data_IF_801785679608
#
_entry.id   IF_801785679608
#
_cell.length_a   1.000
_cell.length_b   1.000
_cell.length_c   1.000
_cell.angle_alpha   90.00
_cell.angle_beta   90.00
_cell.angle_gamma   90.00
#
_symmetry.space_group_name_H-M   'P 1'
#
loop_
_entity.id
_entity.type
_entity.pdbx_description
1 polymer ?
#
# COMPACT_ATOMS: atom_id res chain seq x y z
N UNK A 1 20.61 40.50 60.03
CA UNK A 1 22.21 39.67 59.23
C UNK A 1 21.26 38.26 58.30
N UNK A 2 20.25 38.66 57.93
CA UNK A 2 19.23 36.95 57.43
C UNK A 2 18.96 37.58 56.07
N UNK A 3 19.16 38.71 55.38
CA UNK A 3 18.96 38.62 54.03
C UNK A 3 19.89 37.95 52.92
N UNK A 4 20.98 37.56 52.95
CA UNK A 4 21.89 37.06 52.17
C UNK A 4 21.77 35.61 51.96
N UNK A 5 21.53 35.21 53.14
CA UNK A 5 21.28 33.33 52.88
C UNK A 5 20.13 33.18 51.61
N UNK A 6 19.00 34.01 51.87
CA UNK A 6 17.86 33.36 51.29
C UNK A 6 18.37 33.70 49.58
N UNK A 7 18.89 34.51 49.26
CA UNK A 7 19.41 35.06 47.75
C UNK A 7 19.75 33.75 47.15
N UNK A 8 21.28 33.32 48.18
CA UNK A 8 22.19 32.43 47.21
C UNK A 8 21.29 30.99 47.39
N UNK A 9 20.47 30.78 48.20
CA UNK A 9 19.48 29.63 47.98
C UNK A 9 18.94 29.48 46.65
N UNK A 10 18.06 30.71 46.28
CA UNK A 10 17.24 30.80 45.23
C UNK A 10 18.38 30.98 43.84
N UNK A 11 19.54 31.29 43.70
CA UNK A 11 20.09 31.24 42.68
C UNK A 11 20.61 29.82 42.37
N UNK A 12 20.97 29.00 43.63
CA UNK A 12 21.30 27.89 43.79
C UNK A 12 20.36 26.55 43.06
N UNK A 13 18.83 27.01 43.37
CA UNK A 13 17.83 25.94 42.95
C UNK A 13 17.30 26.36 41.55
N UNK A 14 17.58 27.63 41.20
CA UNK A 14 17.71 28.48 39.63
C UNK A 14 18.40 27.46 38.96
N UNK A 15 19.92 27.61 39.24
CA UNK A 15 20.36 26.82 38.63
C UNK A 15 20.51 25.19 38.61
N UNK A 16 20.14 24.31 39.19
CA UNK A 16 19.52 23.12 38.93
C UNK A 16 18.58 23.04 38.66
N UNK A 17 17.04 24.00 38.00
CA UNK A 17 16.21 23.68 37.21
C UNK A 17 16.74 24.32 35.91
N UNK A 18 17.36 25.06 35.49
CA UNK A 18 18.33 25.42 34.11
C UNK A 18 18.63 24.27 33.66
N UNK A 19 19.69 23.22 34.66
CA UNK A 19 20.47 22.37 34.27
C UNK A 19 19.70 21.07 33.78
N UNK A 20 19.10 21.31 34.34
CA UNK A 20 17.29 19.89 34.31
C UNK A 20 16.35 20.18 33.35
N UNK A 21 16.41 21.30 32.94
CA UNK A 21 15.75 22.22 32.03
C UNK A 21 16.74 21.60 30.36
N UNK A 22 17.56 22.10 30.61
CA UNK A 22 18.73 22.02 29.71
C UNK A 22 19.15 20.28 29.15
N UNK A 23 18.87 19.39 30.29
CA UNK A 23 18.94 18.04 29.73
C UNK A 23 18.16 17.48 29.40
N UNK A 24 16.54 17.87 29.43
CA UNK A 24 15.66 17.49 28.85
C UNK A 24 14.92 18.09 27.46
N UNK A 25 15.60 18.66 27.00
CA UNK A 25 16.05 19.90 25.83
C UNK A 25 16.47 18.97 25.05
N UNK A 26 17.91 18.30 25.58
CA UNK A 26 18.54 18.01 24.65
C UNK A 26 18.37 16.34 24.49
N UNK A 27 17.44 15.51 24.99
CA UNK A 27 17.06 14.44 24.67
C UNK A 27 15.88 14.04 23.75
N UNK A 28 15.31 15.34 23.07
CA UNK A 28 14.23 15.54 22.08
C UNK A 28 15.23 15.99 21.25
N UNK A 29 16.26 16.22 20.87
CA UNK A 29 17.38 16.34 19.82
C UNK A 29 17.52 14.49 19.13
N UNK A 30 16.71 13.77 18.11
CA UNK A 30 17.39 12.62 18.07
C UNK A 30 16.78 11.64 17.52
N UNK A 31 15.17 11.77 17.53
CA UNK A 31 14.37 10.91 16.79
C UNK A 31 14.28 11.09 15.26
N UNK A 32 15.21 11.86 14.29
CA UNK A 32 15.12 11.86 13.24
C UNK A 32 15.12 10.51 12.48
N UNK A 33 13.60 9.47 11.84
CA UNK A 33 13.73 8.59 11.48
C UNK A 33 14.32 8.33 10.56
N UNK A 34 15.76 7.82 10.97
CA UNK A 34 16.86 7.37 10.20
C UNK A 34 16.00 5.89 9.18
N UNK A 35 16.08 6.63 8.08
CA UNK A 35 15.46 4.87 7.00
C UNK A 35 16.81 4.35 6.57
N UNK A 36 16.75 2.97 7.28
CA UNK A 36 17.96 1.80 7.10
C UNK A 36 17.91 2.30 5.35
N UNK A 37 18.97 1.76 4.77
CA UNK A 37 18.89 1.57 3.52
C UNK A 37 20.64 0.38 2.93
N UNK A 38 20.81 0.06 2.15
CA UNK A 38 22.15 -0.81 1.73
C UNK A 38 23.53 0.21 1.60
N UNK A 39 24.39 -0.68 2.55
CA UNK A 39 25.71 0.15 3.68
C UNK A 39 25.32 0.27 4.40
N UNK A 40 24.19 0.08 4.84
CA UNK A 40 23.44 -0.21 6.58
C UNK A 40 24.09 -1.02 7.72
N UNK A 41 24.33 -0.70 8.84
CA UNK A 41 24.12 -1.83 9.63
C UNK A 41 22.82 -2.04 10.01
N UNK A 42 22.28 -3.65 10.00
CA UNK A 42 21.25 -4.04 10.63
C UNK A 42 21.41 -3.63 11.45
N UNK A 43 19.74 -3.28 11.88
CA UNK A 43 19.78 -2.84 13.27
C UNK A 43 19.51 -3.89 14.47
N UNK A 44 19.99 -3.55 15.89
CA UNK A 44 19.64 -4.34 17.01
C UNK A 44 18.55 -4.40 17.03
N UNK A 45 17.44 -5.62 16.60
CA UNK A 45 16.53 -5.66 17.12
C UNK A 45 16.01 -6.80 17.05
N UNK A 46 15.19 -7.86 17.54
CA UNK A 46 14.69 -9.60 17.75
C UNK A 46 13.61 -10.17 16.76
N UNK A 47 14.05 -10.91 15.79
CA UNK A 47 12.69 -11.16 14.94
C UNK A 47 12.32 -12.45 15.70
N UNK A 48 11.46 -12.26 15.85
CA UNK A 48 10.26 -13.68 16.42
C UNK A 48 9.32 -13.27 16.65
N UNK A 49 8.08 -14.38 16.78
CA UNK A 49 8.96 -15.90 16.98
C UNK A 49 9.23 -16.48 15.73
N UNK A 50 10.03 -17.69 15.73
CA UNK A 50 10.39 -18.28 14.25
C UNK A 50 10.17 -19.70 14.25
N UNK A 51 9.86 -19.99 13.23
CA UNK A 51 9.32 -21.58 13.07
C UNK A 51 10.21 -22.12 12.13
N UNK A 52 10.42 -23.69 11.75
CA UNK A 52 11.05 -24.12 10.81
C UNK A 52 12.33 -23.32 11.30
N UNK A 53 13.06 -23.67 12.15
CA UNK A 53 14.10 -22.78 12.89
C UNK A 53 15.04 -23.35 13.84
N UNK A 54 16.29 -23.98 14.08
CA UNK A 54 16.98 -24.47 15.28
C UNK A 54 16.64 -23.38 16.59
N UNK A 55 16.39 -21.96 15.96
CA UNK A 55 16.28 -21.19 17.32
C UNK A 55 14.58 -20.61 17.28
N UNK A 56 13.80 -19.82 18.26
CA UNK A 56 12.76 -19.74 18.45
C UNK A 56 13.15 -17.49 18.01
N UNK A 57 14.08 -17.19 18.22
CA UNK A 57 14.05 -15.67 18.07
C UNK A 57 15.41 -15.61 17.53
N UNK A 58 15.86 -14.57 16.87
CA UNK A 58 16.65 -13.79 15.92
C UNK A 58 17.44 -12.66 15.97
N UNK A 59 18.35 -12.76 16.42
CA UNK A 59 18.51 -10.68 16.63
C UNK A 59 20.06 -11.01 15.66
N UNK A 60 19.69 -10.25 14.23
CA UNK A 60 21.07 -10.72 12.96
C UNK A 60 22.11 -9.52 13.82
N UNK A 61 22.11 -8.86 14.05
CA UNK A 61 22.99 -8.02 14.85
C UNK A 61 23.97 -8.64 15.60
N UNK A 62 23.45 -9.92 16.43
CA UNK A 62 24.56 -10.28 17.07
C UNK A 62 24.78 -11.94 16.92
N UNK A 63 24.05 -12.35 15.98
CA UNK A 63 23.74 -13.76 15.27
C UNK A 63 25.11 -14.00 14.53
N UNK A 64 26.17 -14.79 14.78
CA UNK A 64 27.60 -15.45 14.71
C UNK A 64 27.11 -16.61 13.08
N UNK A 65 27.50 -15.70 12.04
CA UNK A 65 27.12 -16.76 10.67
C UNK A 65 28.06 -16.56 9.89
N UNK A 66 28.46 -16.93 8.74
CA UNK A 66 28.99 -16.72 7.48
C UNK A 66 27.92 -16.83 6.57
N UNK A 67 26.74 -17.04 6.59
CA UNK A 67 25.93 -16.80 5.87
C UNK A 67 25.24 -15.81 5.06
N UNK A 68 24.79 -15.23 4.06
CA UNK A 68 23.84 -14.23 3.85
C UNK A 68 22.50 -14.82 4.32
N UNK A 69 21.97 -13.49 4.98
CA UNK A 69 20.55 -13.38 4.84
C UNK A 69 19.67 -12.87 4.18
N UNK A 70 18.38 -13.75 3.52
CA UNK A 70 17.55 -13.14 2.95
C UNK A 70 16.61 -13.13 3.60
N UNK A 71 16.35 -12.36 3.89
CA UNK A 71 14.70 -11.75 4.77
C UNK A 71 14.17 -11.15 3.91
N UNK A 72 12.87 -11.86 3.49
CA UNK A 72 11.70 -12.33 2.46
C UNK A 72 10.90 -11.53 3.31
N UNK A 73 9.78 -10.01 2.91
CA UNK A 73 8.78 -9.11 3.82
C UNK A 73 7.55 -10.14 2.74
N UNK A 74 6.95 -10.85 3.60
CA UNK A 74 5.38 -11.57 3.00
C UNK A 74 4.25 -11.76 3.64
N UNK A 75 3.56 -12.15 3.12
CA UNK A 75 1.83 -12.25 3.90
C UNK A 75 1.53 -13.86 3.23
N UNK A 76 1.19 -14.59 4.37
CA UNK A 76 -0.31 -15.74 3.80
C UNK A 76 -1.22 -15.14 3.01
N UNK A 77 -1.57 -13.85 3.01
CA UNK A 77 -2.90 -13.24 2.22
C UNK A 77 -2.41 -12.66 1.00
N UNK A 78 -0.73 -12.70 0.53
CA UNK A 78 -0.13 -12.15 -0.64
C UNK A 78 -0.07 -13.36 -1.63
N UNK A 79 -0.95 -13.30 -2.40
CA UNK A 79 -1.01 -14.30 -3.85
C UNK A 79 0.51 -14.49 -4.81
N UNK A 80 1.04 -13.23 -5.07
CA UNK A 80 2.42 -13.08 -5.51
C UNK A 80 3.40 -14.10 -4.66
N UNK A 81 3.26 -13.83 -3.88
CA UNK A 81 4.34 -13.73 -2.78
C UNK A 81 4.73 -15.20 -2.56
N UNK A 82 3.72 -16.05 -2.63
CA UNK A 82 4.00 -17.81 -2.57
C UNK A 82 4.46 -18.21 -3.45
N UNK A 83 4.65 -17.75 -4.73
CA UNK A 83 5.39 -18.85 -5.49
C UNK A 83 6.96 -18.13 -5.72
N UNK A 84 6.73 -16.57 -5.19
CA UNK A 84 8.07 -16.19 -4.88
C UNK A 84 8.89 -16.93 -3.68
N UNK A 85 8.24 -17.45 -2.17
CA UNK A 85 8.66 -17.93 -1.34
C UNK A 85 9.48 -19.49 -2.02
N UNK A 86 8.20 -20.35 -2.98
CA UNK A 86 9.45 -21.59 -3.36
C UNK A 86 10.39 -21.17 -3.80
N UNK A 87 10.23 -20.26 -5.10
CA UNK A 87 11.14 -19.94 -5.45
C UNK A 87 12.69 -19.71 -4.84
N UNK A 88 12.26 -18.70 -3.96
CA UNK A 88 13.45 -18.18 -2.67
C UNK A 88 14.04 -19.62 -1.92
N UNK A 89 13.15 -20.60 -1.74
CA UNK A 89 13.14 -21.83 -1.25
C UNK A 89 13.99 -22.98 -1.96
N UNK A 90 14.03 -23.24 -2.95
CA UNK A 90 15.22 -23.31 -4.05
C UNK A 90 16.49 -22.82 -3.95
N UNK A 91 16.56 -21.51 -4.07
CA UNK A 91 17.03 -20.84 -4.27
C UNK A 91 18.37 -21.32 -2.89
N UNK A 92 17.71 -21.24 -1.59
CA UNK A 92 18.36 -21.59 -0.70
C UNK A 92 18.87 -23.12 -0.60
N UNK A 93 18.22 -23.96 -1.62
CA UNK A 93 18.46 -25.39 -1.42
C UNK A 93 20.02 -25.20 -2.10
N UNK A 94 19.93 -24.74 -3.24
CA UNK A 94 21.16 -24.64 -4.36
C UNK A 94 22.08 -24.13 -3.78
N UNK A 95 22.16 -22.89 -3.13
CA UNK A 95 23.21 -22.28 -2.33
C UNK A 95 23.69 -23.01 -0.81
N UNK A 96 22.51 -23.87 -0.65
CA UNK A 96 22.90 -24.58 1.24
C UNK A 96 23.52 -23.69 2.24
N UNK A 97 24.69 -23.69 2.65
CA UNK A 97 25.28 -23.09 3.60
C UNK A 97 25.90 -21.75 2.88
N UNK A 98 25.36 -21.03 2.20
CA UNK A 98 25.92 -19.93 1.74
C UNK A 98 25.01 -18.55 2.07
N UNK A 99 23.38 -19.22 2.16
CA UNK A 99 22.34 -18.41 2.24
C UNK A 99 21.68 -18.83 3.19
N UNK A 100 20.95 -17.79 4.16
CA UNK A 100 19.44 -18.51 4.96
C UNK A 100 18.56 -17.68 4.39
N UNK A 101 17.33 -18.05 4.20
CA UNK A 101 15.94 -17.57 3.66
C UNK A 101 15.04 -17.08 5.18
N UNK A 102 14.70 -16.26 5.19
CA UNK A 102 13.77 -15.74 6.29
C UNK A 102 12.45 -15.30 5.66
N UNK A 103 11.49 -15.88 5.50
CA UNK A 103 10.08 -15.36 5.48
C UNK A 103 9.62 -14.83 6.37
N UNK A 104 10.05 -12.82 6.70
CA UNK A 104 8.90 -12.05 7.51
C UNK A 104 7.44 -11.68 7.39
N UNK A 105 6.77 -11.93 8.33
CA UNK A 105 5.36 -11.54 7.76
C UNK A 105 4.86 -10.54 9.22
N UNK A 106 4.28 -9.64 8.71
CA UNK A 106 3.52 -8.88 10.14
C UNK A 106 2.24 -9.51 10.57
N UNK A 107 2.40 -10.62 10.33
CA UNK A 107 1.15 -11.86 10.98
C UNK A 107 1.06 -12.30 12.01
N UNK A 108 0.12 -12.66 12.90
CA UNK A 108 0.50 -13.65 14.42
C UNK A 108 1.06 -14.64 13.49
N UNK A 109 1.78 -15.49 14.59
CA UNK A 109 2.40 -16.88 14.30
C UNK A 109 1.35 -17.49 14.38
N UNK A 110 0.27 -17.69 14.83
CA UNK A 110 -0.76 -18.82 14.67
C UNK A 110 -1.04 -18.68 13.24
N UNK A 111 -1.34 -17.94 12.74
CA UNK A 111 -1.79 -17.48 11.09
C UNK A 111 -0.94 -18.47 10.32
N UNK A 112 0.32 -18.30 10.40
CA UNK A 112 1.89 -18.78 9.53
C UNK A 112 1.66 -20.35 10.11
N UNK A 113 1.49 -20.61 11.34
CA UNK A 113 1.34 -22.16 11.36
C UNK A 113 0.28 -22.92 10.46
N UNK A 114 -1.03 -21.68 10.44
CA UNK A 114 -1.94 -22.54 9.57
C UNK A 114 -1.76 -22.36 8.33
N UNK A 115 -1.30 -21.63 7.76
CA UNK A 115 -0.53 -21.80 6.20
C UNK A 115 0.19 -23.12 6.16
N UNK A 116 1.22 -23.25 6.95
CA UNK A 116 2.29 -24.25 6.73
C UNK A 116 1.67 -25.71 6.92
N UNK A 117 0.42 -25.53 7.46
CA UNK A 117 0.10 -27.15 7.55
C UNK A 117 -0.67 -27.63 6.54
N UNK A 118 -0.73 -26.19 5.71
CA UNK A 118 -1.66 -26.39 4.15
C UNK A 118 -0.53 -26.43 3.23
N UNK A 119 0.53 -25.66 3.38
CA UNK A 119 1.81 -25.15 2.33
C UNK A 119 3.03 -25.82 3.54
N UNK A 120 3.80 -26.56 3.26
CA UNK A 120 5.02 -27.17 4.02
C UNK A 120 5.87 -26.56 3.54
N UNK A 121 6.67 -25.31 4.17
CA UNK A 121 8.03 -24.94 3.41
C UNK A 121 9.24 -25.31 4.40
N UNK A 122 10.73 -25.16 4.08
CA UNK A 122 12.06 -25.64 5.01
C UNK A 122 12.16 -24.00 4.96
N UNK A 123 11.97 -23.04 4.49
CA UNK A 123 12.87 -21.65 4.84
C UNK A 123 12.32 -21.38 6.72
N UNK A 124 12.88 -20.66 7.22
CA UNK A 124 12.39 -19.99 8.23
C UNK A 124 11.36 -19.27 8.31
N UNK A 125 10.37 -19.35 9.34
CA UNK A 125 9.71 -18.26 9.05
C UNK A 125 9.24 -17.39 10.42
N UNK A 126 8.89 -15.66 10.18
CA UNK A 126 8.71 -15.26 11.86
C UNK A 126 8.09 -14.32 11.01
N UNK A 127 7.64 -13.43 12.56
CA UNK A 127 6.95 -12.67 12.68
C UNK A 127 7.60 -11.08 13.01
N UNK A 128 6.84 -10.20 12.87
CA UNK A 128 7.38 -8.92 13.01
C UNK A 128 5.82 -8.07 13.36
N UNK A 129 4.97 -8.82 14.14
CA UNK A 129 3.85 -7.94 14.65
C UNK A 129 3.56 -6.29 14.70
N UNK A 130 4.65 -6.06 15.04
CA UNK A 130 4.78 -4.29 15.04
C UNK A 130 5.16 -3.33 13.70
N UNK A 131 5.36 -4.73 12.60
CA UNK A 131 5.86 -3.83 11.46
C UNK A 131 7.07 -3.02 11.81
N UNK A 132 8.38 -3.32 12.41
CA UNK A 132 9.28 -2.74 13.09
C UNK A 132 10.30 -2.26 12.00
N UNK A 133 10.60 -3.70 11.09
CA UNK A 133 11.64 -3.75 10.30
C UNK A 133 10.88 -3.12 8.73
N UNK A 134 9.77 -3.34 8.77
CA UNK A 134 8.97 -2.08 7.56
C UNK A 134 9.35 -1.34 7.72
N UNK A 135 8.98 -0.11 8.88
CA UNK A 135 9.03 1.08 9.35
C UNK A 135 10.53 1.59 8.94
N UNK A 136 11.29 1.04 9.32
CA UNK A 136 12.86 1.17 9.70
C UNK A 136 13.32 1.26 8.27
N UNK A 137 12.65 0.23 7.62
CA UNK A 137 13.61 0.55 5.90
C UNK A 137 12.38 1.19 4.92
N UNK A 138 10.96 1.92 5.79
CA UNK A 138 10.22 2.56 5.08
C UNK A 138 9.33 1.81 3.74
N UNK A 139 9.24 0.33 3.73
CA UNK A 139 8.33 -0.12 2.85
C UNK A 139 6.86 -0.35 3.03
N UNK A 140 6.15 -0.21 2.19
CA UNK A 140 4.72 0.06 2.27
C UNK A 140 4.03 -1.18 2.01
N UNK A 141 5.04 -2.37 0.97
CA UNK A 141 4.10 -3.25 0.85
C UNK A 141 5.40 -4.75 1.15
N UNK A 142 4.89 -5.75 1.23
CA UNK A 142 5.55 -7.28 0.74
C UNK A 142 5.93 -7.43 -0.60
N UNK A 143 6.50 -8.36 -0.87
CA UNK A 143 7.28 -8.92 -1.87
C UNK A 143 8.49 -8.20 -2.15
N UNK A 144 9.31 -7.74 -0.81
CA UNK A 144 10.62 -7.21 -0.57
C UNK A 144 11.11 -8.37 0.13
N UNK A 145 12.94 -8.02 -0.76
CA UNK A 145 13.81 -8.91 0.41
C UNK A 145 14.94 -7.90 0.36
N UNK A 146 15.20 -8.12 2.21
CA UNK A 146 16.44 -6.95 2.51
C UNK A 146 17.70 -8.39 2.38
N UNK A 147 19.02 -8.38 2.04
CA UNK A 147 20.13 -9.07 2.10
C UNK A 147 21.17 -8.67 3.24
N UNK A 148 21.32 -9.82 3.86
CA UNK A 148 22.42 -8.69 5.25
C UNK A 148 23.19 -9.77 4.98
N UNK A 149 24.58 -9.25 5.33
CA UNK A 149 25.83 -10.02 5.06
C UNK A 149 26.37 -10.40 6.50
N UNK A 150 27.54 -11.19 6.79
CA UNK A 150 28.31 -12.17 7.60
C UNK A 150 28.87 -10.74 8.63
N UNK A 151 28.76 -9.95 8.11
CA UNK A 151 29.15 -8.30 8.92
C UNK A 151 27.92 -7.80 9.45
N UNK A 152 26.87 -8.06 8.79
CA UNK A 152 25.83 -7.70 10.01
C UNK A 152 25.30 -6.16 9.08
N UNK A 153 25.51 -6.23 7.87
CA UNK A 153 25.52 -4.90 6.34
C UNK A 153 24.31 -5.25 5.69
N UNK A 154 23.22 -4.54 5.30
CA UNK A 154 22.08 -4.33 4.45
C UNK A 154 23.09 -4.02 3.29
N UNK A 155 23.57 -5.30 2.49
CA UNK A 155 24.46 -5.10 1.20
C UNK A 155 22.84 -5.34 0.06
N UNK A 156 21.98 -5.00 -0.23
CA UNK A 156 20.53 -4.73 -1.50
C UNK A 156 19.21 -4.74 -0.14
N UNK A 157 18.41 -4.02 -1.04
CA UNK A 157 17.19 -4.64 -0.84
C UNK A 157 16.74 -4.35 -2.19
N UNK A 158 15.77 -5.63 -2.22
CA UNK A 158 15.07 -5.24 -4.03
C UNK A 158 14.04 -6.34 -3.85
N UNK A 159 12.98 -6.15 -4.96
CA UNK A 159 12.16 -6.52 -5.12
C UNK A 159 12.27 -7.78 -4.82
N UNK A 160 11.33 -9.31 -4.25
CA UNK A 160 11.93 -10.34 -4.14
C UNK A 160 12.08 -11.60 -5.52
N UNK A 161 10.80 -10.95 -6.55
CA UNK A 161 10.95 -11.07 -8.25
C UNK A 161 12.51 -11.20 -8.49
N UNK A 162 13.29 -10.15 -7.98
CA UNK A 162 14.95 -9.70 -8.80
C UNK A 162 15.57 -11.06 -7.76
N UNK A 163 15.43 -11.60 -6.94
CA UNK A 163 16.26 -12.24 -6.48
C UNK A 163 16.52 -13.60 -7.18
N UNK A 164 17.49 -13.79 -7.43
CA UNK A 164 17.82 -14.80 -8.44
C UNK A 164 19.19 -15.52 -8.06
N UNK A 165 19.69 -16.68 -9.15
CA UNK A 165 21.22 -17.45 -8.88
C UNK A 165 22.21 -16.20 -8.97
N UNK A 166 22.01 -15.85 -10.33
CA UNK A 166 23.00 -14.44 -10.62
C UNK A 166 22.67 -13.37 -9.82
N UNK A 167 21.66 -12.97 -9.04
CA UNK A 167 21.81 -11.45 -7.93
C UNK A 167 22.53 -12.54 -6.37
N UNK A 168 22.55 -13.43 -6.18
CA UNK A 168 22.86 -14.30 -5.06
C UNK A 168 24.56 -14.66 -5.24
N UNK A 169 24.96 -15.02 -6.16
CA UNK A 169 26.37 -15.18 -6.67
C UNK A 169 27.35 -13.85 -6.78
N UNK A 170 26.81 -12.90 -7.16
CA UNK A 170 27.63 -11.43 -6.95
C UNK A 170 27.41 -11.35 -5.58
N UNK A 171 26.43 -11.51 -4.74
CA UNK A 171 26.33 -10.78 -3.38
C UNK A 171 27.34 -11.88 -2.45
N UNK A 172 27.34 -13.17 -2.82
CA UNK A 172 28.31 -14.09 -2.11
C UNK A 172 29.86 -13.37 -2.41
N UNK A 173 30.35 -13.23 -3.53
CA UNK A 173 31.36 -12.39 -4.22
C UNK A 173 31.78 -10.72 -3.56
N UNK A 174 31.34 -10.53 -3.16
CA UNK A 174 30.67 -9.21 -2.57
C UNK A 174 30.73 -7.99 -3.32
N UNK A 175 30.22 -8.45 -4.17
CA UNK A 175 29.85 -7.32 -5.44
C UNK A 175 28.44 -6.30 -4.84
N UNK A 176 28.78 -5.24 -5.69
CA UNK A 176 27.30 -4.20 -5.26
C UNK A 176 26.99 -4.78 -6.63
N UNK A 177 25.30 -4.89 -6.01
CA UNK A 177 23.80 -5.34 -6.73
C UNK A 177 22.92 -3.56 -6.34
N UNK A 178 22.07 -3.25 -7.77
CA UNK A 178 21.52 -1.89 -7.33
C UNK A 178 20.44 -2.19 -6.35
N UNK A 179 20.03 -1.89 -5.27
CA UNK A 179 18.99 -2.30 -4.66
C UNK A 179 18.01 -1.25 -5.70
N UNK A 180 16.71 -2.43 -5.66
CA UNK A 180 15.22 -1.83 -6.35
C UNK A 180 14.00 -1.88 -5.77
N UNK A 181 14.42 -2.35 -4.33
CA UNK A 181 13.17 -2.50 -3.29
C UNK A 181 12.51 -1.12 -2.44
N UNK A 182 13.76 -0.33 -2.81
CA UNK A 182 13.03 0.89 -1.93
C UNK A 182 12.83 2.02 -2.69
N UNK A 183 11.34 2.51 -2.56
CA UNK A 183 10.96 3.28 -2.93
C UNK A 183 11.09 4.83 -2.19
N UNK A 184 12.36 5.67 -2.49
CA UNK A 184 12.13 6.69 -1.54
C UNK A 184 11.37 7.88 -1.58
N UNK A 185 11.04 7.88 -0.41
CA UNK A 185 10.24 9.33 -0.08
C UNK A 185 10.61 10.55 0.13
N UNK A 186 11.27 11.01 -1.38
CA UNK A 186 11.47 12.71 -1.31
C UNK A 186 9.95 13.29 -1.41
N UNK A 187 9.24 13.41 -0.46
CA UNK A 187 8.08 14.19 0.05
C UNK A 187 9.17 15.10 1.38
N UNK A 188 9.94 15.60 0.52
CA UNK A 188 10.02 17.02 1.63
C UNK A 188 8.86 18.31 1.19
N UNK A 189 8.49 18.51 2.34
CA UNK A 189 7.20 19.31 2.36
C UNK A 189 7.54 20.93 2.14
N UNK A 190 8.99 21.29 1.67
CA UNK A 190 9.29 22.55 1.46
C UNK A 190 9.67 23.02 0.05
N UNK A 191 9.39 21.83 -1.33
CA UNK A 191 9.60 21.39 -2.47
C UNK A 191 8.52 22.77 -2.95
N UNK A 192 9.13 23.78 -3.83
CA UNK A 192 7.41 23.98 -4.68
C UNK A 192 6.52 22.96 -5.52
N UNK A 193 5.37 23.37 -5.24
CA UNK A 193 4.22 22.68 -6.30
C UNK A 193 4.73 22.46 -7.36
N UNK A 194 4.78 20.90 -8.09
CA UNK A 194 5.48 20.50 -9.38
C UNK A 194 4.96 21.58 -10.85
N UNK A 195 3.57 21.44 -10.75
CA UNK A 195 2.68 22.51 -11.29
C UNK A 195 2.92 23.93 -11.14
N UNK A 196 3.78 24.05 -10.38
CA UNK A 196 3.34 25.95 -9.82
C UNK A 196 2.29 26.60 -9.39
N UNK A 197 1.08 25.65 -8.86
CA UNK A 197 0.06 25.50 -8.34
C UNK A 197 0.17 26.64 -6.79
N UNK A 198 -0.08 27.61 -6.61
CA UNK A 198 0.19 28.32 -5.18
C UNK A 198 -1.92 28.67 -4.76
N UNK A 199 -1.72 29.48 -3.54
CA UNK A 199 -2.99 29.39 -3.19
C UNK A 199 -3.88 30.83 -3.87
N UNK A 200 -3.29 31.63 -4.50
CA UNK A 200 -3.71 32.63 -5.22
C UNK A 200 -4.61 32.45 -7.14
N UNK A 201 -4.09 31.09 -6.97
CA UNK A 201 -4.64 30.56 -8.44
C UNK A 201 -6.18 30.30 -8.61
N UNK A 202 -7.03 30.70 -9.47
CA UNK A 202 -8.03 30.58 -9.22
C UNK A 202 -8.48 29.45 -9.90
N UNK A 203 -7.44 28.88 -11.24
CA UNK A 203 -7.94 27.69 -11.66
C UNK A 203 -6.38 27.63 -12.18
N UNK A 204 -6.05 25.90 -12.61
CA UNK A 204 -5.05 25.33 -13.56
C UNK A 204 -5.57 24.39 -14.51
N UNK A 205 -4.87 23.89 -15.65
CA UNK A 205 -4.87 22.71 -15.70
C UNK A 205 -3.58 22.45 -16.59
N UNK A 206 -3.12 21.48 -16.10
CA UNK A 206 -1.75 20.95 -16.52
C UNK A 206 -1.58 19.46 -16.43
N UNK A 207 -1.33 18.83 -18.15
CA UNK A 207 -0.74 17.70 -18.38
C UNK A 207 0.60 17.75 -18.97
N UNK A 208 0.80 16.53 -18.39
CA UNK A 208 2.47 16.40 -19.12
C UNK A 208 2.91 14.81 -19.10
N UNK A 209 4.01 14.40 -19.55
CA UNK A 209 4.31 12.79 -19.79
C UNK A 209 5.28 12.40 -18.50
N UNK A 210 5.59 11.59 -18.49
CA UNK A 210 6.20 11.01 -17.14
C UNK A 210 7.66 11.89 -16.78
N UNK A 211 7.57 11.98 -14.89
CA UNK A 211 8.09 13.28 -14.42
C UNK A 211 9.09 12.09 -13.64
N UNK A 212 10.26 11.85 -13.56
CA UNK A 212 11.50 10.79 -13.58
C UNK A 212 11.52 10.85 -11.82
N UNK A 213 11.32 12.30 -10.96
CA UNK A 213 11.18 12.60 -9.91
C UNK A 213 10.47 12.83 -9.12
N UNK A 214 9.10 12.35 -9.62
CA UNK A 214 8.22 12.14 -8.84
C UNK A 214 7.37 10.59 -8.73
N UNK A 215 7.15 10.34 -7.91
CA UNK A 215 6.42 9.08 -7.55
C UNK A 215 5.17 8.85 -8.02
N UNK A 216 4.71 7.50 -8.79
CA UNK A 216 3.14 7.15 -8.70
C UNK A 216 2.41 7.28 -7.89
N UNK A 217 1.61 8.37 -7.65
CA UNK A 217 0.47 8.60 -6.92
C UNK A 217 -0.34 9.43 -7.35
N UNK A 218 -1.87 9.75 -7.03
CA UNK A 218 -3.03 11.10 -6.64
C UNK A 218 -2.73 11.69 -5.53
N UNK A 219 -3.24 12.71 -5.59
CA UNK A 219 -3.79 13.90 -4.70
C UNK A 219 -4.96 14.22 -4.50
N UNK A 220 -5.60 14.44 -4.08
CA UNK A 220 -7.13 15.04 -3.94
C UNK A 220 -7.42 15.70 -2.32
N UNK A 221 -6.81 17.19 -2.29
CA UNK A 221 -7.21 17.77 -1.14
C UNK A 221 -8.63 18.19 -0.70
N UNK A 222 -8.81 17.44 0.45
CA UNK A 222 -10.34 17.15 1.06
C UNK A 222 -10.65 18.97 1.87
N UNK A 223 -9.78 19.53 2.36
CA UNK A 223 -9.76 20.71 3.04
C UNK A 223 -8.90 21.79 2.41
N UNK A 224 -8.92 23.17 3.09
CA UNK A 224 -7.97 23.81 2.80
C UNK A 224 -8.71 24.71 1.47
N UNK A 225 -7.80 25.81 1.31
CA UNK A 225 -8.01 26.25 -0.61
C UNK A 225 -8.16 25.81 -1.07
N UNK A 226 -7.69 24.30 -1.81
CA UNK A 226 -7.56 23.66 -2.44
C UNK A 226 -8.67 22.62 -2.37
N UNK A 227 -9.38 22.38 -1.51
CA UNK A 227 -10.61 22.08 -1.05
C UNK A 227 -11.48 21.13 -1.84
N UNK A 228 -12.05 19.96 -2.48
CA UNK A 228 -13.02 19.44 -3.51
C UNK A 228 -12.54 20.07 -4.48
N UNK A 229 -11.79 21.10 -4.92
CA UNK A 229 -11.33 21.46 -6.57
C UNK A 229 -10.28 21.40 -7.15
N UNK A 230 -9.73 20.55 -6.34
CA UNK A 230 -8.25 19.99 -7.10
C UNK A 230 -8.20 18.62 -6.99
N UNK A 231 -7.95 18.13 -8.48
CA UNK A 231 -7.00 16.93 -8.65
C UNK A 231 -5.70 16.71 -9.17
N UNK A 232 -4.91 16.19 -8.72
CA UNK A 232 -3.27 15.95 -9.25
C UNK A 232 -3.22 14.84 -9.06
N UNK A 233 -2.24 13.68 -9.92
CA UNK A 233 -1.99 12.97 -10.41
C UNK A 233 0.18 13.12 -11.08
N UNK A 234 0.92 12.26 -10.47
CA UNK A 234 2.00 11.73 -11.11
C UNK A 234 1.80 10.65 -11.68
N UNK A 235 2.10 10.03 -12.69
CA UNK A 235 3.17 8.99 -12.87
C UNK A 235 2.37 8.04 -13.15
N UNK A 236 0.97 8.27 -13.84
CA UNK A 236 -0.05 7.25 -13.19
C UNK A 236 -1.09 7.49 -14.92
N UNK A 237 -1.52 5.83 -14.96
CA UNK A 237 -1.99 5.47 -16.40
C UNK A 237 -3.10 6.35 -16.32
N UNK A 238 -3.54 5.64 -18.08
CA UNK A 238 -4.84 6.84 -17.95
C UNK A 238 -6.16 6.23 -17.58
N UNK A 239 -6.17 4.74 -17.52
CA UNK A 239 -7.08 4.06 -16.96
C UNK A 239 -7.85 4.21 -15.92
N UNK A 240 -6.76 4.82 -14.31
CA UNK A 240 -6.84 5.38 -13.37
C UNK A 240 -7.61 6.51 -13.14
N UNK A 241 -7.04 7.53 -14.24
CA UNK A 241 -7.44 8.82 -14.17
C UNK A 241 -8.71 8.63 -14.79
N UNK A 242 -9.63 7.95 -16.21
CA UNK A 242 -10.50 8.09 -16.27
C UNK A 242 -11.57 7.22 -15.20
N UNK A 243 -10.96 5.94 -14.56
CA UNK A 243 -11.81 5.49 -13.67
C UNK A 243 -12.42 6.70 -12.49
N UNK A 244 -11.57 7.72 -11.66
CA UNK A 244 -11.40 8.45 -10.91
C UNK A 244 -12.82 9.11 -11.71
N UNK A 245 -12.63 10.19 -13.12
CA UNK A 245 -13.06 10.99 -13.55
C UNK A 245 -14.80 10.59 -13.73
N UNK A 246 -14.97 9.13 -14.31
CA UNK A 246 -16.48 8.44 -14.51
C UNK A 246 -16.44 7.75 -12.94
N UNK A 247 -15.91 7.87 -11.88
CA UNK A 247 -16.36 7.22 -10.69
C UNK A 247 -16.77 6.18 -10.79
N UNK A 248 -16.01 4.65 -11.57
CA UNK A 248 -15.79 3.46 -11.89
C UNK A 248 -14.60 3.02 -11.20
N UNK A 249 -14.74 2.48 -9.92
CA UNK A 249 -13.83 1.62 -8.76
C UNK A 249 -13.56 0.78 -9.67
N UNK A 250 -14.42 -0.21 -10.10
CA UNK A 250 -13.80 -1.89 -10.21
C UNK A 250 -12.99 -1.76 -11.70
N UNK A 251 -12.07 -2.29 -11.67
CA UNK A 251 -11.60 -2.72 -13.20
C UNK A 251 -12.54 -3.56 -13.72
N UNK A 252 -12.82 -4.58 -13.46
CA UNK A 252 -13.93 -5.54 -13.95
C UNK A 252 -15.43 -4.76 -14.78
N UNK A 253 -15.50 -3.42 -14.68
CA UNK A 253 -16.45 -2.65 -15.03
C UNK A 253 -15.73 -2.26 -16.32
N UNK A 254 -14.38 -2.61 -16.60
CA UNK A 254 -13.97 -1.77 -17.78
C UNK A 254 -13.59 -2.87 -19.16
N UNK A 255 -14.18 -2.13 -20.48
CA UNK A 255 -14.13 -3.00 -21.47
C UNK A 255 -12.97 -1.75 -22.49
N UNK A 256 -12.70 -2.63 -23.57
CA UNK A 256 -11.70 -1.71 -24.54
C UNK A 256 -11.84 -2.03 -25.31
N UNK A 257 -12.17 -1.15 -26.50
CA UNK A 257 -12.08 -1.04 -28.08
C UNK A 257 -10.81 -0.72 -28.95
N UNK A 258 -10.83 -1.62 -29.97
CA UNK A 258 -9.58 -1.12 -31.01
C UNK A 258 -7.96 -1.51 -30.42
N UNK A 259 -7.18 -0.29 -30.17
CA UNK A 259 -6.09 -0.41 -29.77
C UNK A 259 -5.60 0.35 -28.10
N UNK A 260 -7.18 0.56 -27.67
CA UNK A 260 -6.79 1.41 -26.06
C UNK A 260 -6.63 0.11 -25.18
N UNK A 261 -6.28 -0.97 -24.96
CA UNK A 261 -5.96 -1.90 -24.22
C UNK A 261 -4.54 -1.49 -23.69
N UNK A 262 -3.71 -1.23 -25.14
CA UNK A 262 -2.18 -0.91 -25.07
C UNK A 262 -1.70 0.32 -23.87
N UNK A 263 -2.95 1.07 -23.62
CA UNK A 263 -2.64 2.12 -22.77
C UNK A 263 -3.00 1.40 -21.55
N UNK A 264 -3.01 0.47 -21.15
CA UNK A 264 -2.88 -0.12 -19.68
C UNK A 264 -1.95 -0.88 -19.51
N UNK A 265 -0.89 -0.21 -19.73
CA UNK A 265 0.63 -0.58 -19.44
C UNK A 265 1.55 0.32 -18.68
N UNK A 266 1.27 -0.11 -17.36
CA UNK A 266 2.35 0.42 -15.89
C UNK A 266 3.65 0.22 -16.01
N UNK A 267 4.29 -0.50 -16.94
CA UNK A 267 5.66 -0.68 -16.99
C UNK A 267 6.15 0.39 -17.98
N UNK A 268 5.71 0.71 -19.49
CA UNK A 268 6.05 1.95 -19.47
C UNK A 268 5.64 3.08 -19.65
N UNK A 269 6.70 3.99 -19.31
CA UNK A 269 6.40 5.06 -18.75
C UNK A 269 5.93 5.99 -19.43
N UNK A 270 6.48 5.68 -20.88
CA UNK A 270 5.43 6.69 -22.23
C UNK A 270 4.11 6.49 -22.15
N UNK A 271 3.74 6.07 -21.38
CA UNK A 271 2.14 5.69 -20.92
C UNK A 271 1.45 6.22 -19.53
N UNK A 272 2.48 6.75 -18.93
CA UNK A 272 2.22 7.45 -17.71
C UNK A 272 2.01 8.83 -18.15
N UNK A 273 1.39 9.39 -17.17
CA UNK A 273 1.21 11.16 -17.10
C UNK A 273 1.03 11.69 -15.85
N UNK A 274 1.27 12.84 -15.98
CA UNK A 274 1.14 13.96 -14.75
C UNK A 274 0.16 15.15 -15.00
N UNK A 275 -0.54 14.74 -14.05
CA UNK A 275 -2.00 15.49 -14.38
C UNK A 275 -2.82 16.76 -13.07
N UNK A 276 -2.86 17.44 -13.64
CA UNK A 276 -3.27 18.43 -12.58
C UNK A 276 -4.63 19.92 -12.88
N UNK A 277 -5.44 19.53 -12.25
CA UNK A 277 -6.68 20.06 -12.60
C UNK A 277 -6.99 20.80 -11.44
N UNK A 278 -6.77 22.42 -11.34
CA UNK A 278 -7.63 22.98 -10.27
C UNK A 278 -8.85 23.97 -11.13
N UNK A 279 -9.74 23.19 -10.28
CA UNK A 279 -11.12 24.32 -10.94
C UNK A 279 -11.25 25.38 -10.36
N UNK A 280 -12.41 26.48 -10.63
CA UNK A 280 -12.48 27.88 -9.88
C UNK A 280 -13.51 27.36 -8.82
N UNK A 281 -13.86 28.19 -8.06
CA UNK A 281 -14.58 27.71 -6.78
C UNK A 281 -16.14 27.25 -6.76
N UNK A 282 -16.51 28.35 -7.67
CA UNK A 282 -18.03 27.84 -8.01
C UNK A 282 -18.48 26.75 -9.26
N UNK A 283 -17.09 25.99 -9.13
CA UNK A 283 -17.04 25.23 -10.46
C UNK A 283 -16.80 23.78 -9.30
N UNK A 284 -16.85 23.77 -8.23
CA UNK A 284 -16.36 22.62 -6.98
C UNK A 284 -17.17 21.26 -7.93
N UNK A 285 -18.19 21.49 -7.87
CA UNK A 285 -19.48 20.38 -7.62
C UNK A 285 -18.99 19.81 -8.90
N UNK A 286 -18.30 20.51 -10.02
CA UNK A 286 -18.02 19.76 -11.69
C UNK A 286 -17.44 19.80 -11.92
N UNK A 287 -16.00 19.19 -11.01
CA UNK A 287 -14.57 18.97 -11.21
C UNK A 287 -14.54 17.74 -11.77
N UNK A 288 -15.26 16.77 -11.73
CA UNK A 288 -15.73 15.75 -12.47
C UNK A 288 -15.81 15.36 -13.58
N UNK A 289 -16.90 16.31 -14.36
CA UNK A 289 -17.33 16.96 -15.36
C UNK A 289 -16.06 17.44 -16.25
N UNK A 290 -15.54 18.60 -15.53
CA UNK A 290 -14.66 19.21 -16.35
C UNK A 290 -12.86 18.35 -16.33
N UNK A 291 -13.03 17.32 -15.28
CA UNK A 291 -12.24 16.36 -15.20
C UNK A 291 -12.39 15.67 -16.99
N UNK A 292 -13.32 14.90 -16.45
CA UNK A 292 -13.52 13.93 -17.89
C UNK A 292 -13.17 14.82 -19.36
N UNK A 293 -13.75 16.17 -19.37
CA UNK A 293 -13.53 16.90 -20.47
C UNK A 293 -12.44 17.22 -21.25
N UNK A 294 -11.29 17.51 -19.87
CA UNK A 294 -10.14 17.62 -20.34
C UNK A 294 -9.25 16.13 -20.17
N UNK A 295 -9.91 15.39 -19.76
CA UNK A 295 -8.85 13.82 -20.23
C UNK A 295 -9.37 13.52 -21.69
N UNK A 296 -10.40 13.31 -22.05
CA UNK A 296 -11.14 13.71 -23.55
C UNK A 296 -10.44 14.49 -24.53
N UNK A 297 -10.21 15.86 -24.19
CA UNK A 297 -9.31 16.45 -25.46
C UNK A 297 -7.68 16.49 -25.22
N UNK A 298 -7.48 16.10 -24.12
CA UNK A 298 -6.04 16.02 -23.97
C UNK A 298 -5.11 14.45 -24.64
N UNK A 299 -5.82 13.14 -24.15
CA UNK A 299 -5.02 12.14 -24.25
C UNK A 299 -5.63 11.01 -25.58
N UNK A 300 -4.75 10.71 -25.90
CA UNK A 300 -4.78 9.74 -27.42
C UNK A 300 -6.04 8.65 -26.84
N UNK A 301 -6.27 8.04 -25.58
CA UNK A 301 -7.62 7.13 -25.78
C UNK A 301 -8.80 8.15 -25.22
N UNK A 302 -9.93 7.43 -25.32
CA UNK A 302 -11.45 8.36 -24.46
C UNK A 302 -11.52 7.40 -24.04
N UNK A 303 -13.01 7.96 -23.25
CA UNK A 303 -13.69 6.84 -22.17
C UNK A 303 -14.98 7.39 -22.67
N UNK A 304 -16.05 6.18 -22.56
CA UNK A 304 -17.61 6.38 -22.30
C UNK A 304 -18.25 5.68 -21.66
N UNK A 305 -19.13 5.59 -20.99
CA UNK A 305 -19.99 5.11 -19.81
C UNK A 305 -21.42 4.26 -20.88
N UNK A 306 -21.24 3.01 -20.77
CA UNK A 306 -23.10 2.69 -21.54
C UNK A 306 -23.20 1.89 -20.37
N UNK A 307 -24.55 1.64 -20.60
CA UNK A 307 -25.32 0.75 -19.91
C UNK A 307 -25.31 -0.78 -20.09
N UNK A 308 -24.68 -1.78 -20.05
CA UNK A 308 -25.05 -3.11 -20.51
C UNK A 308 -24.78 -3.89 -19.28
N UNK A 309 -26.33 -5.06 -19.99
CA UNK A 309 -26.33 -6.44 -19.39
C UNK A 309 -25.07 -7.21 -19.35
N UNK A 310 -24.98 -7.30 -17.99
CA UNK A 310 -23.37 -8.31 -17.87
C UNK A 310 -23.55 -9.19 -16.40
N UNK A 311 -22.77 -10.37 -16.51
CA UNK A 311 -22.80 -10.96 -15.36
C UNK A 311 -22.38 -10.31 -14.01
N UNK A 312 -22.35 -10.63 -13.20
CA UNK A 312 -22.53 -9.43 -11.80
C UNK A 312 -22.07 -10.69 -10.84
N UNK A 313 -21.94 -10.08 -9.71
CA UNK A 313 -22.43 -10.65 -8.18
C UNK A 313 -22.88 -9.54 -7.29
N UNK A 314 -23.98 -10.10 -6.66
CA UNK A 314 -24.74 -9.09 -5.57
C UNK A 314 -24.47 -9.47 -4.74
N UNK A 315 -24.39 -8.92 -3.21
CA UNK A 315 -24.72 -8.70 -2.16
C UNK A 315 -25.81 -8.75 -1.71
N UNK A 316 -25.91 -9.75 -0.65
CA UNK A 316 -27.31 -9.59 0.01
C UNK A 316 -26.87 -10.17 1.06
N UNK A 317 -28.10 -9.56 2.23
CA UNK A 317 -28.70 -10.63 3.43
C UNK A 317 -28.43 -11.85 3.31
N UNK A 318 -27.71 -12.42 4.59
CA UNK A 318 -27.70 -14.09 4.64
C UNK A 318 -29.28 -14.10 4.94
N UNK A 319 -30.00 -14.07 5.91
CA UNK A 319 -31.07 -14.21 6.99
C UNK A 319 -32.10 -12.53 6.32
N UNK A 320 -32.97 -12.43 5.41
CA UNK A 320 -33.83 -11.31 5.66
C UNK A 320 -34.27 -10.22 6.70
N UNK A 321 -34.16 -9.18 7.03
CA UNK A 321 -34.11 -8.07 8.10
C UNK A 321 -33.03 -8.39 9.58
N UNK A 322 -31.65 -9.16 9.08
CA UNK A 322 -30.82 -9.63 10.15
C UNK A 322 -29.80 -8.78 9.86
N UNK A 323 -29.53 -7.61 10.43
CA UNK A 323 -28.06 -6.98 10.39
C UNK A 323 -27.39 -7.17 11.72
N UNK A 324 -26.33 -7.70 11.31
CA UNK A 324 -24.92 -8.42 12.69
C UNK A 324 -23.84 -6.97 12.67
N UNK A 325 -24.04 -6.31 11.42
CA UNK A 325 -22.87 -5.23 11.89
C UNK A 325 -23.19 -3.90 12.38
N UNK A 326 -22.06 -3.45 13.55
CA UNK A 326 -22.13 -2.48 14.28
C UNK A 326 -22.57 -1.24 13.21
N UNK A 327 -23.51 -0.24 13.86
CA UNK A 327 -23.88 0.82 13.01
C UNK A 327 -22.70 1.52 13.69
N UNK A 328 -22.06 2.51 12.27
CA UNK A 328 -20.66 3.40 12.84
C UNK A 328 -21.62 4.73 13.20
N UNK A 329 -21.20 5.84 13.86
CA UNK A 329 -21.05 7.49 14.47
C UNK A 329 -20.32 8.04 13.31
N UNK A 330 -19.57 7.84 12.37
CA UNK A 330 -18.95 8.48 11.55
C UNK A 330 -19.64 8.78 10.26
N UNK A 331 -19.50 10.20 9.98
CA UNK A 331 -20.54 10.48 8.24
C UNK A 331 -19.03 10.49 7.04
N UNK A 332 -17.92 9.91 7.69
CA UNK A 332 -17.35 9.70 6.73
C UNK A 332 -16.55 8.66 6.35
N UNK A 333 -16.44 7.71 5.24
CA UNK A 333 -15.96 6.37 5.28
C UNK A 333 -14.36 6.66 5.46
N UNK A 334 -13.95 5.75 6.53
CA UNK A 334 -12.28 5.29 6.70
C UNK A 334 -11.67 4.04 6.86
N UNK A 335 -11.16 3.85 5.79
CA UNK A 335 -10.79 1.89 5.93
C UNK A 335 -9.16 1.44 5.14
N UNK A 336 -9.14 0.57 5.38
CA UNK A 336 -8.18 -0.44 4.61
C UNK A 336 -8.56 -1.79 4.35
N UNK A 337 -7.86 -2.50 3.08
CA UNK A 337 -7.55 -3.38 3.41
C UNK A 337 -6.65 -4.04 2.44
N UNK A 338 -6.41 -5.06 2.54
CA UNK A 338 -5.69 -6.34 2.44
C UNK A 338 -6.71 -7.86 2.02
N UNK A 339 -5.56 -8.80 1.64
CA UNK A 339 -5.94 -9.78 1.17
C UNK A 339 -6.19 -10.48 3.09
N UNK A 340 -5.77 -9.75 4.02
CA UNK A 340 -6.48 -10.07 5.04
C UNK A 340 -7.97 -9.73 5.72
N UNK A 341 -8.26 -8.92 4.42
CA UNK A 341 -9.70 -8.53 4.61
C UNK A 341 -9.90 -7.05 4.26
N UNK A 342 -11.10 -6.60 4.67
CA UNK A 342 -11.59 -5.21 4.84
C UNK A 342 -11.67 -4.85 6.27
N UNK A 343 -11.18 -3.81 6.20
CA UNK A 343 -11.39 -3.08 7.73
C UNK A 343 -11.80 -1.53 7.72
N UNK A 344 -12.67 -0.90 7.36
CA UNK A 344 -13.99 0.07 7.14
C UNK A 344 -14.63 0.32 8.09
N UNK A 345 -14.88 1.52 8.58
CA UNK A 345 -15.42 2.63 9.84
C UNK A 345 -16.25 3.53 9.02
N UNK A 346 -17.30 3.73 9.55
CA UNK A 346 -18.11 4.24 8.40
C UNK A 346 -18.65 4.18 6.76
N UNK A 347 -18.00 2.91 6.57
CA UNK A 347 -18.87 2.55 5.38
C UNK A 347 -19.91 2.55 4.96
N UNK A 348 -19.93 2.55 3.95
CA UNK A 348 -21.79 1.98 3.58
C UNK A 348 -21.63 0.49 2.67
N UNK A 349 -22.66 -0.35 2.26
CA UNK A 349 -22.45 -1.86 2.28
C UNK A 349 -21.72 -1.68 0.20
N UNK A 350 -22.29 -0.19 -0.07
CA UNK A 350 -21.77 0.05 -1.56
C UNK A 350 -20.44 0.27 -1.77
N UNK A 351 -20.06 1.22 -0.78
CA UNK A 351 -18.64 0.90 -0.72
C UNK A 351 -17.90 0.00 -0.24
N UNK A 352 -18.14 -0.97 0.27
CA UNK A 352 -17.58 -2.60 0.31
C UNK A 352 -17.73 -3.27 -0.64
N UNK A 353 -19.20 -3.31 -0.90
CA UNK A 353 -18.74 -3.87 -2.68
C UNK A 353 -17.56 -3.44 -3.46
N UNK A 354 -17.84 -1.90 -3.86
CA UNK A 354 -16.87 -1.40 -4.73
C UNK A 354 -15.38 -1.48 -4.61
N UNK A 355 -15.32 -1.48 -3.37
CA UNK A 355 -14.16 -0.74 -3.19
C UNK A 355 -13.59 -2.24 -2.70
N UNK A 356 -13.87 -3.09 -2.20
CA UNK A 356 -12.81 -4.12 -1.37
C UNK A 356 -13.30 -5.75 -2.62
N UNK A 357 -14.90 -6.12 -2.42
CA UNK A 357 -15.12 -7.18 -2.57
C UNK A 357 -15.15 -7.29 -4.60
N UNK A 358 -15.57 -5.66 -5.32
CA UNK A 358 -14.91 -5.93 -6.66
C UNK A 358 -13.73 -5.97 -7.00
N UNK A 359 -12.50 -5.91 -5.90
CA UNK A 359 -11.57 -6.16 -5.96
C UNK A 359 -10.89 -7.67 -5.72
N UNK A 360 -12.13 -8.45 -4.99
CA UNK A 360 -11.38 -9.92 -4.37
C UNK A 360 -12.45 -10.85 -5.79
N UNK A 361 -13.41 -10.63 -6.46
CA UNK A 361 -13.75 -11.37 -7.24
C UNK A 361 -13.41 -10.78 -8.90
N UNK A 362 -13.40 -11.98 -9.26
CA UNK A 362 -13.80 -11.84 -10.81
C UNK A 362 -14.87 -10.88 -11.74
N UNK A 363 -16.06 -10.80 -11.09
CA UNK A 363 -16.74 -10.04 -11.60
C UNK A 363 -17.56 -8.71 -10.96
N UNK A 364 -18.07 -7.62 -11.42
CA UNK A 364 -18.71 -6.72 -10.45
C UNK A 364 -19.18 -7.02 -9.14
N UNK A 365 -19.22 -6.42 -8.04
CA UNK A 365 -20.14 -6.49 -6.63
C UNK A 365 -21.06 -5.54 -6.48
N UNK A 366 -22.39 -5.49 -6.74
CA UNK A 366 -23.09 -4.66 -6.84
C UNK A 366 -23.63 -4.88 -5.25
N UNK A 367 -24.32 -4.08 -4.54
CA UNK A 367 -24.68 -3.83 -2.89
C UNK A 367 -26.61 -4.45 -3.47
N UNK A 368 -26.92 -5.33 -2.95
CA UNK A 368 -28.33 -5.59 -3.30
C UNK A 368 -28.89 -6.13 -1.53
N UNK A 369 -28.30 -5.11 -0.22
CA UNK A 369 -28.60 -5.64 0.40
C UNK A 369 -30.31 -4.74 1.12
N UNK A 370 -29.93 -3.70 0.54
CA UNK A 370 -31.26 -2.81 1.09
C UNK A 370 -31.39 -1.71 2.08
N UNK A 371 -29.41 -2.12 2.55
CA UNK A 371 -29.15 -1.25 3.79
C UNK A 371 -28.90 -0.30 3.59
N UNK A 372 -29.48 1.12 3.69
CA UNK A 372 -28.69 2.70 3.37
C UNK A 372 -28.30 3.21 4.63
N UNK A 373 -27.60 2.40 5.61
CA UNK A 373 -26.78 2.96 6.84
C UNK A 373 -25.21 3.52 6.33
N UNK A 374 -24.83 3.72 7.93
CA UNK A 374 -23.46 3.48 7.41
C UNK A 374 -23.23 2.61 8.67
N UNK A 375 -21.98 2.01 8.37
CA UNK A 375 -21.47 0.37 9.38
C UNK A 375 -20.16 0.13 9.69
N UNK A 376 -19.38 0.25 10.85
CA UNK A 376 -18.13 -0.63 10.84
C UNK A 376 -18.12 -2.10 10.35
N UNK A 377 -17.62 -2.22 9.02
CA UNK A 377 -17.35 -3.39 8.54
C UNK A 377 -16.10 -4.16 8.69
N UNK A 378 -16.01 -5.04 9.22
CA UNK A 378 -14.75 -6.00 9.55
C UNK A 378 -14.81 -7.42 9.27
N UNK A 379 -13.67 -7.75 7.88
CA UNK A 379 -13.41 -8.87 7.72
C UNK A 379 -12.39 -9.70 7.78
N UNK A 380 -12.39 -10.44 8.45
CA UNK A 380 -11.12 -11.62 7.97
C UNK A 380 -11.02 -12.91 7.25
N UNK A 381 -10.24 -12.72 6.59
CA UNK A 381 -10.16 -13.91 5.24
C UNK A 381 -9.03 -14.40 5.56
N UNK A 382 -8.82 -16.06 6.40
CA UNK A 382 -7.38 -16.61 6.96
C UNK A 382 -6.55 -16.93 6.04
N UNK A 383 -7.33 -17.37 4.54
CA UNK A 383 -6.81 -17.70 3.21
C UNK A 383 -7.25 -16.65 2.17
N UNK A 384 -6.55 -16.11 1.06
CA UNK A 384 -7.15 -15.08 0.18
C UNK A 384 -7.39 -16.50 -1.14
N UNK A 385 -8.27 -16.95 -0.85
CA UNK A 385 -8.94 -18.10 -1.81
C UNK A 385 -10.40 -17.70 -1.90
N UNK A 386 -11.12 -17.96 -3.06
CA UNK A 386 -12.75 -17.82 -3.44
C UNK A 386 -13.40 -18.07 -1.91
N UNK A 387 -12.95 -19.71 -1.55
CA UNK A 387 -13.86 -19.65 -0.20
C UNK A 387 -13.32 -19.16 0.85
N UNK A 388 -12.12 -18.92 1.15
CA UNK A 388 -11.87 -18.38 2.66
C UNK A 388 -12.65 -16.49 2.04
N UNK A 389 -12.75 -16.24 1.11
CA UNK A 389 -13.07 -14.53 1.18
C UNK A 389 -14.84 -14.93 1.40
N UNK A 390 -15.74 -15.43 0.77
CA UNK A 390 -17.11 -16.34 0.68
C UNK A 390 -17.24 -16.29 2.22
N UNK A 391 -16.38 -17.01 3.09
CA UNK A 391 -16.26 -17.39 4.34
C UNK A 391 -16.60 -16.38 5.42
N UNK A 392 -15.63 -15.23 5.23
CA UNK A 392 -15.53 -13.83 5.58
C UNK A 392 -16.38 -12.93 5.71
N UNK A 393 -16.81 -13.49 4.40
CA UNK A 393 -18.63 -12.06 4.19
C UNK A 393 -19.49 -12.79 4.69
N UNK A 394 -19.40 -14.58 4.71
CA UNK A 394 -20.95 -15.40 5.36
C UNK A 394 -20.86 -15.04 7.41
N UNK A 395 -19.42 -15.02 7.44
CA UNK A 395 -19.50 -14.24 9.09
C UNK A 395 -19.65 -13.30 9.50
N UNK A 396 -19.71 -12.25 8.17
CA UNK A 396 -20.34 -10.81 8.65
C UNK A 396 -21.77 -10.86 8.34
N UNK A 397 -22.69 -12.09 7.70
CA UNK A 397 -24.09 -12.03 7.71
C UNK A 397 -24.13 -11.76 6.20
N UNK A 398 -23.60 -12.02 5.26
CA UNK A 398 -23.83 -12.00 4.08
C UNK A 398 -23.79 -12.99 3.10
N UNK A 399 -23.87 -13.22 2.26
CA UNK A 399 -23.93 -13.84 1.26
C UNK A 399 -23.92 -13.20 -0.44
N UNK A 400 -22.93 -13.94 -1.35
CA UNK A 400 -22.88 -13.37 -2.48
C UNK A 400 -23.37 -14.42 -3.86
N UNK A 401 -24.19 -13.38 -4.27
CA UNK A 401 -24.68 -14.93 -5.75
C UNK A 401 -24.75 -14.44 -7.08
N UNK A 402 -24.47 -15.02 -8.04
CA UNK A 402 -24.13 -14.54 -9.03
C UNK A 402 -25.58 -14.35 -9.95
N UNK A 403 -25.48 -13.66 -10.71
CA UNK A 403 -26.58 -13.33 -11.78
C UNK A 403 -26.21 -12.04 -12.98
N UNK A 404 -27.27 -11.74 -13.37
CA UNK A 404 -27.02 -10.59 -14.63
C UNK A 404 -28.14 -9.49 -14.65
N UNK A 405 -27.50 -8.08 -14.52
CA UNK A 405 -27.93 -6.93 -14.16
C UNK A 405 -26.97 -5.60 -14.97
N UNK A 406 -28.23 -5.08 -15.45
CA UNK A 406 -27.55 -3.70 -16.31
C UNK A 406 -26.51 -2.57 -15.27
N UNK A 407 -25.65 -2.83 -15.40
CA UNK A 407 -24.66 -1.80 -15.01
C UNK A 407 -23.77 -1.07 -15.93
N UNK A 408 -23.16 -0.14 -15.15
CA UNK A 408 -22.52 0.71 -15.66
C UNK A 408 -21.06 0.58 -16.13
N UNK A 409 -21.10 0.09 -17.74
CA UNK A 409 -19.66 0.04 -17.71
C UNK A 409 -18.93 0.81 -18.89
N UNK A 410 -17.72 1.19 -18.26
CA UNK A 410 -16.68 2.02 -19.05
C UNK A 410 -15.88 1.37 -19.81
N UNK A 411 -16.33 1.80 -21.10
CA UNK A 411 -15.80 1.89 -22.39
C UNK A 411 -14.29 2.49 -23.05
N UNK A 412 -12.62 2.53 -22.82
CA UNK A 412 -11.71 2.78 -23.39
C UNK A 412 -11.51 2.71 -24.63
N UNK A 413 -11.33 3.21 -25.64
CA UNK A 413 -11.57 3.47 -26.87
C UNK A 413 -10.51 4.57 -28.16
N UNK A 414 -9.65 4.33 -28.63
CA UNK A 414 -9.21 5.14 -29.94
C UNK A 414 -9.68 6.00 -30.75
N UNK A 415 -9.60 6.96 -30.90
CA UNK A 415 -10.37 6.97 -32.54
C UNK A 415 -9.33 6.36 -33.69
N UNK A 416 -9.99 5.43 -34.00
CA UNK A 416 -9.73 5.23 -35.51
C UNK A 416 -9.08 6.43 -36.30
N UNK A 417 -7.93 6.34 -36.34
CA UNK A 417 -7.34 7.58 -37.86
C UNK A 417 -8.57 7.26 -38.71
N UNK A 418 -9.12 8.43 -39.51
CA UNK A 418 -9.38 8.37 -40.46
C UNK A 418 -8.05 8.39 -40.66
N UNK A 419 -7.51 7.43 -41.57
CA UNK A 419 -6.31 7.73 -42.67
C UNK A 419 -6.95 8.57 -43.83
#
# INVERSE_FOLDING_TARGET
MDDQFCITSQIHNMKKFLIAAMLFTAIKAGAQNYMLKAGDKFPNIVIGPIINAPITELNLSKYQSNKLFVINLWGTWCSPCIPEMDSLAKLQSKFNQQIQVIGLSNEPIGRIKKYLAKKPSKIWLATDTASLLYQMLNLAYVGQCVVVNAKHEIVAILKTDSVNTKIINKLIKGEKVKSNGQVQNRLNSTEKDPFGVDSLLASNFTIRSYMADQRSMGKRPNSGVFGGRRVTYFNVGVLNMYQDAYNIISSNQIVYEGSAKKYDNYEDKNLLYCFDLLVKPEQRDSLHIIMQQKLQQSLPVKARIELRDTDVYVLKLKEEGKVILPASKLTALTYGFSGQGFDGKGATLADFSDIYLSNEFSLPVIDETGLAGRYDIKTNVEMRTKEGILKSIDDIGFKVEKTRRKIRIMVLYTNQGIL
#
